data_IF_030686083041
#
_entry.id   IF_030686083041
#
_cell.length_a   1.000
_cell.length_b   1.000
_cell.length_c   1.000
_cell.angle_alpha   90.00
_cell.angle_beta   90.00
_cell.angle_gamma   90.00
#
_symmetry.space_group_name_H-M   'P 1'
#
loop_
_entity.id
_entity.type
_entity.pdbx_description
1 polymer ?
2 non-polymer ?
3 non-polymer ?
4 water ?
#
# COMPACT_ATOMS: atom_id res chain seq x y z
N UNK A 1 -1.60 11.72 0.13
CA UNK A 1 -2.16 10.50 -0.44
C UNK A 1 -1.15 9.34 -0.38
N UNK A 2 -1.65 8.15 -0.09
CA UNK A 2 -0.78 6.99 -0.03
C UNK A 2 -0.46 6.54 -1.45
N UNK A 3 0.78 6.12 -1.66
CA UNK A 3 1.27 5.80 -2.99
C UNK A 3 0.41 4.80 -3.72
N UNK A 4 0.50 4.80 -5.04
CA UNK A 4 -0.19 3.80 -5.83
C UNK A 4 0.86 2.97 -6.55
N UNK A 5 0.61 1.68 -6.74
CA UNK A 5 1.49 0.84 -7.55
C UNK A 5 0.69 0.17 -8.64
N UNK A 6 0.83 0.69 -9.86
CA UNK A 6 0.13 0.21 -11.04
C UNK A 6 0.93 -0.87 -11.77
N UNK A 7 0.35 -2.05 -11.93
CA UNK A 7 0.94 -3.11 -12.75
C UNK A 7 0.38 -2.95 -14.12
N UNK A 8 1.24 -2.95 -15.13
CA UNK A 8 0.75 -2.81 -16.50
C UNK A 8 1.48 -3.74 -17.46
N UNK A 9 0.79 -4.09 -18.54
CA UNK A 9 1.43 -4.70 -19.69
C UNK A 9 2.28 -3.67 -20.38
N UNK A 10 3.41 -4.11 -20.94
CA UNK A 10 4.18 -3.15 -21.73
C UNK A 10 3.32 -2.60 -22.85
N UNK A 11 3.37 -1.28 -23.06
CA UNK A 11 2.57 -0.59 -24.08
C UNK A 11 3.22 0.75 -24.31
N UNK A 12 3.60 1.06 -25.54
CA UNK A 12 4.52 2.17 -25.76
C UNK A 12 3.94 3.51 -25.29
N UNK A 13 2.70 3.85 -25.70
CA UNK A 13 2.11 4.91 -24.88
C UNK A 13 1.20 4.32 -23.80
N UNK A 14 1.53 4.57 -22.52
CA UNK A 14 0.59 4.20 -21.45
C UNK A 14 -0.24 5.42 -21.07
N UNK A 15 -1.55 5.31 -21.25
CA UNK A 15 -2.49 6.41 -20.99
C UNK A 15 -3.15 6.32 -19.62
N UNK A 16 -3.03 7.40 -18.84
CA UNK A 16 -3.61 7.43 -17.50
C UNK A 16 -4.64 8.55 -17.36
N UNK A 24 3.69 15.80 -12.65
CA UNK A 24 4.31 14.51 -12.97
C UNK A 24 5.82 14.64 -13.16
N UNK A 25 6.58 13.81 -12.44
CA UNK A 25 8.04 13.84 -12.55
C UNK A 25 8.67 12.51 -12.15
N UNK A 26 9.56 12.00 -13.00
CA UNK A 26 10.24 10.72 -12.76
C UNK A 26 11.31 10.76 -11.68
N UNK A 27 11.16 9.96 -10.64
CA UNK A 27 12.18 9.91 -9.59
C UNK A 27 13.13 8.76 -9.82
N UNK A 28 12.61 7.65 -10.32
CA UNK A 28 13.50 6.51 -10.53
C UNK A 28 13.01 5.52 -11.57
N UNK A 29 13.73 5.41 -12.67
CA UNK A 29 13.36 4.49 -13.71
C UNK A 29 14.53 3.84 -14.40
N UNK A 30 14.43 2.54 -14.62
CA UNK A 30 15.47 1.77 -15.30
C UNK A 30 15.80 2.35 -16.67
N UNK A 31 14.87 3.11 -17.23
CA UNK A 31 15.08 3.76 -18.52
C UNK A 31 14.59 5.20 -18.53
N UNK A 32 14.84 5.89 -19.63
CA UNK A 32 14.37 7.26 -19.78
C UNK A 32 12.94 7.31 -20.32
N UNK A 33 11.99 7.34 -19.38
CA UNK A 33 10.60 7.61 -19.71
C UNK A 33 10.46 9.05 -20.19
N UNK A 34 9.36 9.35 -20.86
CA UNK A 34 8.98 10.72 -21.15
C UNK A 34 7.48 10.83 -20.90
N UNK A 35 7.08 11.83 -20.12
CA UNK A 35 5.68 11.99 -19.74
C UNK A 35 5.08 13.18 -20.43
N UNK A 36 3.97 12.96 -21.13
CA UNK A 36 3.39 14.02 -21.94
C UNK A 36 1.89 14.18 -21.68
N UNK A 37 1.44 15.40 -21.38
CA UNK A 37 0.03 15.63 -21.07
C UNK A 37 -0.78 15.82 -22.35
N UNK A 42 -5.64 13.41 -18.84
CA UNK A 42 -4.94 12.24 -19.36
C UNK A 42 -3.45 12.52 -19.60
N UNK A 43 -2.61 11.53 -19.27
CA UNK A 43 -1.19 11.63 -19.59
C UNK A 43 -0.71 10.40 -20.35
N UNK A 44 0.43 10.55 -21.03
CA UNK A 44 0.99 9.52 -21.87
C UNK A 44 2.43 9.25 -21.49
N UNK A 45 2.67 8.02 -21.05
CA UNK A 45 3.99 7.58 -20.62
C UNK A 45 4.68 6.83 -21.76
N UNK A 46 5.79 7.38 -22.21
CA UNK A 46 6.56 6.83 -23.31
C UNK A 46 7.88 6.25 -22.86
N UNK A 47 8.22 5.08 -23.38
CA UNK A 47 9.57 4.57 -23.22
C UNK A 47 9.70 3.57 -22.09
N UNK A 48 8.60 3.35 -21.39
CA UNK A 48 8.57 2.36 -20.32
C UNK A 48 9.02 1.01 -20.89
N UNK A 49 9.81 0.28 -20.12
CA UNK A 49 10.18 -1.08 -20.48
C UNK A 49 9.94 -1.96 -19.27
N UNK A 50 9.97 -3.27 -19.49
CA UNK A 50 9.85 -4.27 -18.42
C UNK A 50 10.68 -3.84 -17.20
N UNK A 51 10.05 -3.75 -16.04
CA UNK A 51 10.76 -3.19 -14.88
C UNK A 51 9.93 -2.20 -14.08
N UNK A 52 10.55 -1.40 -13.21
CA UNK A 52 9.79 -0.51 -12.33
C UNK A 52 10.15 0.97 -12.44
N UNK A 53 9.16 1.83 -12.28
CA UNK A 53 9.35 3.28 -12.37
C UNK A 53 8.63 4.03 -11.24
N UNK A 54 9.25 5.07 -10.71
CA UNK A 54 8.68 5.84 -9.62
C UNK A 54 8.59 7.30 -10.02
N UNK A 55 7.38 7.83 -9.88
CA UNK A 55 7.06 9.23 -10.16
C UNK A 55 6.52 9.96 -8.92
N UNK A 56 6.84 11.24 -8.82
CA UNK A 56 6.16 12.12 -7.90
C UNK A 56 5.11 12.92 -8.64
N UNK A 57 3.87 12.83 -8.17
CA UNK A 57 2.80 13.65 -8.70
C UNK A 57 2.52 14.84 -7.79
N UNK A 58 2.57 16.03 -8.36
CA UNK A 58 2.21 17.25 -7.66
C UNK A 58 1.13 18.00 -8.47
N UNK A 59 0.43 18.92 -7.84
CA UNK A 59 -0.59 19.70 -8.53
C UNK A 59 -0.04 21.02 -9.06
N UNK A 68 0.85 16.17 -2.99
CA UNK A 68 1.89 15.32 -3.59
C UNK A 68 1.60 13.85 -3.32
N UNK A 69 2.08 12.97 -4.20
CA UNK A 69 1.87 11.53 -4.05
C UNK A 69 2.89 10.70 -4.83
N UNK A 70 3.12 9.47 -4.35
CA UNK A 70 3.92 8.46 -5.04
C UNK A 70 3.09 7.72 -6.07
N UNK A 71 3.61 7.60 -7.30
CA UNK A 71 3.00 6.64 -8.22
C UNK A 71 4.11 5.78 -8.77
N UNK A 72 4.02 4.47 -8.53
CA UNK A 72 4.95 3.55 -9.14
C UNK A 72 4.24 2.80 -10.26
N UNK A 73 4.99 2.50 -11.31
CA UNK A 73 4.49 1.76 -12.46
C UNK A 73 5.40 0.57 -12.67
N UNK A 74 4.85 -0.62 -12.56
CA UNK A 74 5.60 -1.84 -12.79
C UNK A 74 5.16 -2.44 -14.11
N UNK A 75 6.06 -2.41 -15.10
CA UNK A 75 5.79 -3.00 -16.39
C UNK A 75 6.11 -4.49 -16.29
N UNK A 76 5.03 -5.28 -16.35
CA UNK A 76 5.08 -6.72 -16.12
C UNK A 76 5.88 -7.51 -17.12
N UNK A 77 6.62 -8.49 -16.62
CA UNK A 77 7.17 -9.55 -17.43
C UNK A 77 6.08 -10.57 -17.79
N UNK A 78 6.38 -11.49 -18.69
CA UNK A 78 5.39 -12.50 -19.06
C UNK A 78 5.19 -13.48 -17.91
N UNK A 79 6.30 -13.80 -17.24
CA UNK A 79 6.24 -14.60 -16.02
C UNK A 79 5.33 -13.99 -14.94
N UNK A 80 5.46 -12.70 -14.67
CA UNK A 80 4.58 -12.08 -13.66
C UNK A 80 3.15 -12.02 -14.17
N UNK A 81 3.03 -11.88 -15.48
CA UNK A 81 1.73 -11.81 -16.11
C UNK A 81 0.94 -13.09 -15.83
N UNK A 82 1.63 -14.22 -15.75
CA UNK A 82 0.96 -15.44 -15.29
C UNK A 82 0.24 -15.26 -13.94
N UNK A 83 0.86 -14.51 -13.04
CA UNK A 83 0.31 -14.30 -11.69
C UNK A 83 -0.77 -13.25 -11.65
N UNK A 84 -0.54 -12.16 -12.38
CA UNK A 84 -1.45 -11.03 -12.36
C UNK A 84 -2.67 -11.18 -13.30
N UNK A 85 -2.63 -12.13 -14.23
CA UNK A 85 -3.67 -12.19 -15.25
C UNK A 85 -4.21 -13.58 -15.51
N UNK A 86 -3.38 -14.59 -15.36
CA UNK A 86 -3.77 -15.94 -15.76
C UNK A 86 -4.26 -16.79 -14.58
N UNK A 87 -4.03 -16.31 -13.38
CA UNK A 87 -4.43 -17.04 -12.17
C UNK A 87 -5.95 -16.95 -11.94
N UNK A 88 -6.51 -17.96 -11.29
CA UNK A 88 -7.92 -17.91 -10.90
C UNK A 88 -8.19 -16.75 -9.95
N UNK A 89 -9.41 -16.23 -9.96
CA UNK A 89 -9.81 -15.31 -8.91
C UNK A 89 -9.75 -16.08 -7.58
N UNK A 90 -9.51 -15.38 -6.48
CA UNK A 90 -9.38 -16.05 -5.20
C UNK A 90 -10.04 -15.23 -4.11
N UNK A 91 -11.13 -15.75 -3.56
CA UNK A 91 -11.83 -15.11 -2.48
C UNK A 91 -10.95 -15.04 -1.23
N UNK A 92 -10.15 -16.08 -1.00
CA UNK A 92 -9.29 -16.16 0.18
C UNK A 92 -10.02 -16.59 1.44
N UNK A 93 -9.30 -16.64 2.56
CA UNK A 93 -9.81 -17.27 3.79
C UNK A 93 -10.74 -16.42 4.66
N UNK A 94 -10.70 -15.11 4.49
CA UNK A 94 -11.49 -14.22 5.36
C UNK A 94 -12.91 -14.02 4.82
N UNK A 95 -13.83 -13.63 5.71
CA UNK A 95 -15.25 -13.56 5.37
C UNK A 95 -15.76 -12.14 5.12
N UNK A 96 -14.86 -11.25 4.71
CA UNK A 96 -15.26 -9.91 4.36
C UNK A 96 -15.88 -9.82 2.98
N UNK A 97 -16.25 -8.61 2.58
CA UNK A 97 -16.91 -8.40 1.29
C UNK A 97 -16.33 -7.21 0.54
N UNK A 98 -15.25 -7.43 -0.20
CA UNK A 98 -14.63 -6.34 -0.93
C UNK A 98 -14.82 -6.49 -2.43
N UNK A 99 -15.51 -5.53 -3.05
CA UNK A 99 -15.64 -5.64 -4.51
C UNK A 99 -14.27 -5.46 -5.15
N UNK A 100 -13.88 -6.42 -5.97
CA UNK A 100 -12.56 -6.37 -6.61
C UNK A 100 -12.71 -6.81 -8.05
N UNK A 101 -11.59 -6.77 -8.78
CA UNK A 101 -11.58 -7.13 -10.19
C UNK A 101 -10.52 -8.17 -10.42
N UNK A 102 -10.81 -9.11 -11.31
CA UNK A 102 -9.81 -10.04 -11.79
C UNK A 102 -9.94 -10.18 -13.30
N UNK A 103 -8.85 -10.58 -13.93
CA UNK A 103 -8.85 -10.80 -15.37
C UNK A 103 -9.22 -12.24 -15.67
N UNK A 104 -10.15 -12.40 -16.60
CA UNK A 104 -10.48 -13.69 -17.16
C UNK A 104 -9.84 -13.78 -18.54
N UNK A 105 -8.77 -14.57 -18.64
CA UNK A 105 -7.99 -14.66 -19.86
C UNK A 105 -8.72 -15.47 -20.92
N UNK A 106 -9.51 -16.45 -20.50
CA UNK A 106 -10.32 -17.25 -21.43
C UNK A 106 -11.19 -16.35 -22.29
N UNK A 107 -11.86 -15.40 -21.65
CA UNK A 107 -12.77 -14.48 -22.32
C UNK A 107 -12.09 -13.13 -22.57
N UNK A 108 -10.86 -12.99 -22.08
CA UNK A 108 -10.07 -11.78 -22.27
C UNK A 108 -10.77 -10.50 -21.79
N UNK A 109 -11.38 -10.55 -20.60
CA UNK A 109 -12.06 -9.38 -20.04
C UNK A 109 -11.94 -9.32 -18.51
N UNK A 110 -12.04 -8.12 -17.96
CA UNK A 110 -11.99 -7.91 -16.51
C UNK A 110 -13.37 -8.07 -15.88
N UNK A 111 -13.49 -9.04 -14.98
CA UNK A 111 -14.74 -9.32 -14.28
C UNK A 111 -14.67 -8.88 -12.81
N UNK A 112 -15.82 -8.51 -12.23
CA UNK A 112 -15.87 -8.20 -10.80
C UNK A 112 -16.04 -9.49 -9.98
N UNK A 113 -15.52 -9.50 -8.75
CA UNK A 113 -15.80 -10.59 -7.80
C UNK A 113 -15.72 -10.07 -6.38
N UNK A 114 -16.29 -10.80 -5.44
CA UNK A 114 -16.24 -10.38 -4.05
C UNK A 114 -15.07 -11.08 -3.36
N UNK A 115 -14.16 -10.28 -2.83
CA UNK A 115 -12.94 -10.77 -2.20
C UNK A 115 -13.14 -10.81 -0.69
N UNK A 116 -12.60 -11.83 -0.04
CA UNK A 116 -12.72 -11.98 1.41
C UNK A 116 -11.89 -11.01 2.23
N UNK A 117 -10.83 -10.46 1.63
CA UNK A 117 -10.08 -9.39 2.25
C UNK A 117 -8.70 -9.80 2.72
N UNK A 118 -8.37 -11.06 2.57
CA UNK A 118 -7.02 -11.50 2.92
C UNK A 118 -6.60 -12.71 2.10
N UNK A 119 -5.29 -12.83 1.93
CA UNK A 119 -4.68 -14.05 1.43
C UNK A 119 -5.25 -14.45 0.10
N UNK A 120 -5.49 -13.48 -0.76
CA UNK A 120 -5.89 -13.76 -2.13
C UNK A 120 -4.64 -13.92 -2.99
N UNK A 121 -4.74 -13.65 -4.29
CA UNK A 121 -3.56 -13.75 -5.14
C UNK A 121 -3.39 -12.45 -5.94
N UNK A 122 -2.49 -12.40 -6.91
CA UNK A 122 -2.19 -11.13 -7.57
C UNK A 122 -3.22 -10.69 -8.62
N UNK A 123 -4.14 -11.59 -8.98
CA UNK A 123 -5.14 -11.27 -10.01
C UNK A 123 -6.35 -10.69 -9.30
N UNK A 124 -6.19 -9.45 -8.86
CA UNK A 124 -7.06 -8.85 -7.85
C UNK A 124 -6.79 -7.37 -7.81
N UNK A 125 -7.69 -6.57 -8.38
CA UNK A 125 -7.47 -5.13 -8.54
C UNK A 125 -8.60 -4.39 -7.85
N UNK A 126 -8.27 -3.29 -7.23
CA UNK A 126 -9.27 -2.42 -6.64
C UNK A 126 -10.17 -1.77 -7.69
N UNK A 127 -9.59 -1.40 -8.83
CA UNK A 127 -10.36 -0.68 -9.86
C UNK A 127 -10.32 -1.43 -11.17
N UNK A 128 -11.45 -1.42 -11.88
CA UNK A 128 -11.52 -2.08 -13.17
C UNK A 128 -10.42 -1.58 -14.13
N UNK A 129 -10.16 -0.28 -14.07
CA UNK A 129 -9.18 0.37 -14.96
C UNK A 129 -7.77 -0.17 -14.71
N UNK A 130 -7.48 -0.49 -13.46
CA UNK A 130 -6.20 -1.06 -13.10
C UNK A 130 -6.07 -2.49 -13.60
N UNK A 131 -7.14 -3.28 -13.48
CA UNK A 131 -7.15 -4.61 -14.04
C UNK A 131 -6.90 -4.52 -15.56
N UNK A 132 -7.56 -3.54 -16.19
CA UNK A 132 -7.48 -3.37 -17.65
C UNK A 132 -6.03 -3.08 -18.04
N UNK A 133 -5.42 -2.12 -17.35
CA UNK A 133 -4.01 -1.80 -17.55
C UNK A 133 -3.10 -3.01 -17.32
N UNK A 134 -3.35 -3.79 -16.26
CA UNK A 134 -2.50 -4.96 -15.99
C UNK A 134 -2.65 -6.08 -17.02
N UNK A 135 -3.82 -6.21 -17.66
CA UNK A 135 -4.06 -7.43 -18.41
C UNK A 135 -4.72 -7.29 -19.80
N UNK A 136 -5.06 -6.07 -20.20
CA UNK A 136 -5.66 -5.87 -21.53
C UNK A 136 -4.75 -6.47 -22.60
N UNK A 137 -5.27 -7.44 -23.34
CA UNK A 137 -4.52 -8.06 -24.42
C UNK A 137 -3.84 -9.39 -24.10
N UNK A 138 -4.18 -9.96 -22.95
CA UNK A 138 -3.58 -11.20 -22.47
C UNK A 138 -4.51 -12.38 -22.75
N UNK A 139 -3.95 -13.53 -23.15
CA UNK A 139 -4.75 -14.70 -23.46
C UNK A 139 -4.22 -15.97 -22.79
N UNK B 1 -11.49 2.46 -1.39
CA UNK B 1 -10.28 2.97 -0.75
C UNK B 1 -9.22 1.89 -0.62
N UNK B 2 -7.96 2.27 -0.82
CA UNK B 2 -6.88 1.31 -0.70
C UNK B 2 -6.59 1.09 0.78
N UNK B 3 -6.29 -0.16 1.14
CA UNK B 3 -6.13 -0.55 2.53
C UNK B 3 -5.13 0.31 3.27
N UNK B 4 -5.26 0.34 4.60
CA UNK B 4 -4.28 1.04 5.40
C UNK B 4 -3.60 0.01 6.30
N UNK B 5 -2.31 0.16 6.55
CA UNK B 5 -1.62 -0.69 7.52
C UNK B 5 -0.99 0.16 8.60
N UNK B 6 -1.61 0.15 9.78
CA UNK B 6 -1.20 0.93 10.93
C UNK B 6 -0.27 0.14 11.85
N UNK B 7 0.95 0.63 12.06
CA UNK B 7 1.87 0.04 13.03
C UNK B 7 1.66 0.75 14.32
N UNK B 8 1.48 -0.01 15.40
CA UNK B 8 1.26 0.63 16.70
C UNK B 8 2.03 -0.08 17.80
N UNK B 9 2.35 0.69 18.84
CA UNK B 9 2.81 0.11 20.10
C UNK B 9 1.66 -0.59 20.76
N UNK B 10 1.94 -1.69 21.45
CA UNK B 10 0.86 -2.32 22.21
C UNK B 10 0.28 -1.30 23.20
N UNK B 11 -1.04 -1.24 23.29
CA UNK B 11 -1.75 -0.29 24.16
C UNK B 11 -3.16 -0.82 24.31
N UNK B 12 -3.61 -1.04 25.54
CA UNK B 12 -4.81 -1.86 25.74
C UNK B 12 -6.05 -1.23 25.09
N UNK B 13 -6.32 0.06 25.37
CA UNK B 13 -7.24 0.66 24.40
C UNK B 13 -6.49 1.40 23.29
N UNK B 14 -6.64 0.99 22.03
CA UNK B 14 -6.11 1.79 20.92
C UNK B 14 -7.21 2.67 20.35
N UNK B 15 -7.00 3.98 20.42
CA UNK B 15 -8.00 4.96 19.99
C UNK B 15 -7.74 5.49 18.58
N UNK B 16 -8.75 5.38 17.71
CA UNK B 16 -8.61 5.82 16.33
C UNK B 16 -9.63 6.91 15.98
N UNK B 24 -17.12 -1.26 11.37
CA UNK B 24 -15.92 -1.95 11.87
C UNK B 24 -16.18 -3.42 12.17
N UNK B 25 -15.37 -4.30 11.59
CA UNK B 25 -15.52 -5.74 11.82
C UNK B 25 -14.22 -6.51 11.61
N UNK B 26 -13.86 -7.33 12.58
CA UNK B 26 -12.63 -8.13 12.54
C UNK B 26 -12.67 -9.31 11.55
N UNK B 27 -11.77 -9.31 10.58
CA UNK B 27 -11.71 -10.42 9.64
C UNK B 27 -10.68 -11.44 10.06
N UNK B 28 -9.57 -10.96 10.63
CA UNK B 28 -8.52 -11.91 11.02
C UNK B 28 -7.60 -11.39 12.10
N UNK B 29 -7.65 -12.01 13.26
CA UNK B 29 -6.79 -11.61 14.35
C UNK B 29 -6.30 -12.76 15.19
N UNK B 30 -5.02 -12.73 15.53
CA UNK B 30 -4.39 -13.76 16.36
C UNK B 30 -5.13 -13.92 17.70
N UNK B 31 -5.85 -12.89 18.10
CA UNK B 31 -6.63 -12.91 19.34
C UNK B 31 -8.02 -12.32 19.16
N UNK B 32 -8.82 -12.41 20.21
CA UNK B 32 -10.15 -11.83 20.19
C UNK B 32 -10.14 -10.35 20.59
N UNK B 33 -10.01 -9.49 19.58
CA UNK B 33 -10.18 -8.07 19.75
C UNK B 33 -11.64 -7.77 20.09
N UNK B 34 -11.90 -6.59 20.63
CA UNK B 34 -13.26 -6.08 20.75
C UNK B 34 -13.23 -4.61 20.35
N UNK B 35 -14.11 -4.22 19.45
CA UNK B 35 -14.12 -2.85 18.92
C UNK B 35 -15.31 -2.09 19.45
N UNK B 36 -15.07 -0.95 20.07
CA UNK B 36 -16.15 -0.20 20.72
C UNK B 36 -16.15 1.26 20.31
N UNK B 37 -17.30 1.77 19.86
CA UNK B 37 -17.38 3.15 19.41
C UNK B 37 -17.61 4.10 20.59
N UNK B 42 -14.50 8.40 16.90
CA UNK B 42 -13.46 7.67 17.59
C UNK B 42 -13.87 6.24 17.93
N UNK B 43 -12.93 5.30 17.78
CA UNK B 43 -13.17 3.93 18.22
C UNK B 43 -12.06 3.43 19.14
N UNK B 44 -12.37 2.39 19.90
CA UNK B 44 -11.46 1.82 20.88
C UNK B 44 -11.29 0.34 20.64
N UNK B 45 -10.04 -0.03 20.34
CA UNK B 45 -9.68 -1.42 20.09
C UNK B 45 -9.08 -2.04 21.34
N UNK B 46 -9.77 -3.07 21.83
CA UNK B 46 -9.39 -3.76 23.05
C UNK B 46 -8.87 -5.17 22.77
N UNK B 47 -7.79 -5.54 23.42
CA UNK B 47 -7.38 -6.93 23.42
C UNK B 47 -6.30 -7.24 22.42
N UNK B 48 -5.93 -6.23 21.65
CA UNK B 48 -4.84 -6.38 20.69
C UNK B 48 -3.60 -6.87 21.41
N UNK B 49 -2.88 -7.79 20.79
CA UNK B 49 -1.59 -8.23 21.30
C UNK B 49 -0.59 -8.18 20.16
N UNK B 50 0.70 -8.27 20.50
CA UNK B 50 1.78 -8.34 19.54
C UNK B 50 1.41 -9.25 18.38
N UNK B 51 1.47 -8.73 17.14
CA UNK B 51 0.96 -9.49 16.01
C UNK B 51 0.11 -8.66 15.04
N UNK B 52 -0.65 -9.30 14.16
CA UNK B 52 -1.40 -8.57 13.14
C UNK B 52 -2.91 -8.82 13.14
N UNK B 53 -3.67 -7.77 12.83
CA UNK B 53 -5.13 -7.84 12.79
C UNK B 53 -5.72 -7.18 11.53
N UNK B 54 -6.75 -7.79 10.96
CA UNK B 54 -7.39 -7.26 9.76
C UNK B 54 -8.86 -7.02 10.00
N UNK B 55 -9.28 -5.79 9.71
CA UNK B 55 -10.66 -5.35 9.83
C UNK B 55 -11.23 -4.88 8.47
N UNK B 56 -12.52 -5.12 8.27
CA UNK B 56 -13.25 -4.45 7.23
C UNK B 56 -14.02 -3.27 7.79
N UNK B 57 -13.79 -2.10 7.21
CA UNK B 57 -14.56 -0.92 7.58
C UNK B 57 -15.63 -0.64 6.53
N UNK B 58 -16.87 -0.54 6.99
CA UNK B 58 -18.00 -0.16 6.15
C UNK B 58 -18.70 1.04 6.78
N UNK B 59 -19.53 1.73 6.01
CA UNK B 59 -20.26 2.88 6.53
C UNK B 59 -21.67 2.48 6.98
N UNK B 68 -16.40 0.64 1.51
CA UNK B 68 -15.69 -0.37 2.28
C UNK B 68 -14.17 -0.22 2.12
N UNK B 69 -13.42 -0.70 3.11
CA UNK B 69 -11.96 -0.60 3.08
C UNK B 69 -11.28 -1.60 4.04
N UNK B 70 -10.05 -1.97 3.70
CA UNK B 70 -9.18 -2.78 4.55
C UNK B 70 -8.46 -1.91 5.57
N UNK B 71 -8.49 -2.31 6.83
CA UNK B 71 -7.58 -1.69 7.78
C UNK B 71 -6.86 -2.80 8.51
N UNK B 72 -5.53 -2.84 8.39
CA UNK B 72 -4.75 -3.78 9.17
C UNK B 72 -4.04 -3.01 10.29
N UNK B 73 -3.89 -3.68 11.42
CA UNK B 73 -3.22 -3.14 12.58
C UNK B 73 -2.14 -4.11 12.99
N UNK B 74 -0.90 -3.65 12.95
CA UNK B 74 0.22 -4.47 13.36
C UNK B 74 0.75 -3.95 14.69
N UNK B 75 0.55 -4.74 15.74
CA UNK B 75 1.06 -4.40 17.06
C UNK B 75 2.51 -4.84 17.13
N UNK B 76 3.38 -3.83 17.16
CA UNK B 76 4.83 -4.00 17.06
C UNK B 76 5.45 -4.76 18.20
N UNK B 77 6.41 -5.61 17.86
CA UNK B 77 7.35 -6.17 18.84
C UNK B 77 8.41 -5.13 19.18
N UNK B 78 9.23 -5.41 20.18
CA UNK B 78 10.28 -4.46 20.57
C UNK B 78 11.37 -4.45 19.50
N UNK B 79 11.64 -5.62 18.95
CA UNK B 79 12.56 -5.76 17.81
C UNK B 79 12.12 -4.90 16.62
N UNK B 80 10.85 -4.96 16.24
CA UNK B 80 10.40 -4.15 15.09
C UNK B 80 10.41 -2.68 15.47
N UNK B 81 10.19 -2.41 16.75
CA UNK B 81 10.17 -1.05 17.25
C UNK B 81 11.52 -0.40 17.02
N UNK B 82 12.59 -1.19 17.09
CA UNK B 82 13.89 -0.64 16.70
C UNK B 82 13.90 -0.05 15.28
N UNK B 83 13.17 -0.69 14.37
CA UNK B 83 13.13 -0.26 12.98
C UNK B 83 12.18 0.89 12.75
N UNK B 84 11.03 0.82 13.38
CA UNK B 84 9.98 1.81 13.17
C UNK B 84 10.15 3.08 14.02
N UNK B 85 11.00 3.06 15.03
CA UNK B 85 11.07 4.18 15.95
C UNK B 85 12.46 4.65 16.30
N UNK B 86 13.42 3.73 16.31
CA UNK B 86 14.74 4.05 16.80
C UNK B 86 15.73 4.37 15.69
N UNK B 87 15.35 4.06 14.46
CA UNK B 87 16.21 4.29 13.31
C UNK B 87 16.27 5.77 12.93
N UNK B 88 17.37 6.20 12.33
CA UNK B 88 17.47 7.56 11.83
C UNK B 88 16.43 7.83 10.75
N UNK B 89 16.03 9.08 10.59
CA UNK B 89 15.23 9.44 9.43
C UNK B 89 16.11 9.20 8.20
N UNK B 90 15.49 8.90 7.06
CA UNK B 90 16.26 8.59 5.86
C UNK B 90 15.59 9.20 4.64
N UNK B 91 16.24 10.20 4.06
CA UNK B 91 15.76 10.84 2.85
C UNK B 91 15.74 9.85 1.67
N UNK B 92 16.72 8.96 1.61
CA UNK B 92 16.84 7.99 0.54
C UNK B 92 17.43 8.57 -0.74
N UNK B 93 17.51 7.75 -1.78
CA UNK B 93 18.30 8.08 -2.97
C UNK B 93 17.61 8.99 -4.00
N UNK B 94 16.28 9.06 -3.96
CA UNK B 94 15.54 9.83 -4.98
C UNK B 94 15.41 11.30 -4.58
N UNK B 95 15.17 12.16 -5.57
CA UNK B 95 15.19 13.60 -5.38
C UNK B 95 13.80 14.24 -5.31
N UNK B 96 12.81 13.45 -4.92
CA UNK B 96 11.48 13.97 -4.72
C UNK B 96 11.33 14.73 -3.42
N UNK B 97 10.12 15.23 -3.16
CA UNK B 97 9.86 16.02 -1.97
C UNK B 97 8.57 15.62 -1.29
N UNK B 98 8.64 14.61 -0.43
CA UNK B 98 7.43 14.13 0.24
C UNK B 98 7.47 14.46 1.73
N UNK B 99 6.51 15.27 2.18
CA UNK B 99 6.52 15.54 3.62
C UNK B 99 6.16 14.26 4.37
N UNK B 100 7.01 13.85 5.30
CA UNK B 100 6.80 12.62 6.05
C UNK B 100 7.11 12.87 7.51
N UNK B 101 6.91 11.82 8.33
CA UNK B 101 7.14 11.92 9.75
C UNK B 101 8.07 10.82 10.18
N UNK B 102 8.95 11.13 11.11
CA UNK B 102 9.74 10.12 11.77
C UNK B 102 9.75 10.37 13.27
N UNK B 103 10.01 9.32 14.03
CA UNK B 103 10.10 9.45 15.48
C UNK B 103 11.54 9.74 15.89
N UNK B 104 11.68 10.74 16.75
CA UNK B 104 12.96 11.02 17.39
C UNK B 104 12.86 10.51 18.82
N UNK B 105 13.55 9.39 19.09
CA UNK B 105 13.46 8.73 20.39
C UNK B 105 14.24 9.49 21.45
N UNK B 106 15.31 10.18 21.06
CA UNK B 106 16.09 11.00 21.98
C UNK B 106 15.20 12.02 22.67
N UNK B 107 14.37 12.69 21.88
CA UNK B 107 13.47 13.72 22.38
C UNK B 107 12.05 13.17 22.56
N UNK B 108 11.85 11.91 22.17
CA UNK B 108 10.57 11.24 22.31
C UNK B 108 9.41 11.98 21.65
N UNK B 109 9.62 12.48 20.43
CA UNK B 109 8.56 13.18 19.70
C UNK B 109 8.62 12.91 18.19
N UNK B 110 7.48 13.05 17.52
CA UNK B 110 7.40 12.88 16.07
C UNK B 110 7.74 14.19 15.34
N UNK B 111 8.80 14.15 14.55
CA UNK B 111 9.22 15.31 13.75
C UNK B 111 8.91 15.12 12.25
N UNK B 112 8.68 16.22 11.54
CA UNK B 112 8.52 16.17 10.08
C UNK B 112 9.88 16.17 9.38
N UNK B 113 9.95 15.55 8.21
CA UNK B 113 11.14 15.63 7.35
C UNK B 113 10.74 15.46 5.89
N UNK B 114 11.60 15.87 4.98
CA UNK B 114 11.29 15.74 3.57
C UNK B 114 11.94 14.45 3.06
N UNK B 115 11.12 13.57 2.52
CA UNK B 115 11.56 12.25 2.06
C UNK B 115 11.75 12.30 0.55
N UNK B 116 12.77 11.61 0.05
CA UNK B 116 13.07 11.58 -1.37
C UNK B 116 12.12 10.76 -2.21
N UNK B 117 11.44 9.80 -1.56
CA UNK B 117 10.36 9.09 -2.24
C UNK B 117 10.68 7.64 -2.53
N UNK B 118 11.92 7.24 -2.25
CA UNK B 118 12.27 5.84 -2.42
C UNK B 118 13.35 5.41 -1.46
N UNK B 119 13.34 4.10 -1.16
CA UNK B 119 14.47 3.45 -0.50
C UNK B 119 14.80 4.13 0.81
N UNK B 120 13.77 4.51 1.55
CA UNK B 120 13.96 5.02 2.90
C UNK B 120 13.93 3.85 3.87
N UNK B 121 13.56 4.09 5.13
CA UNK B 121 13.48 2.99 6.09
C UNK B 121 12.11 3.00 6.77
N UNK B 122 11.90 2.20 7.80
CA UNK B 122 10.56 2.07 8.39
C UNK B 122 10.11 3.22 9.28
N UNK B 123 11.05 4.09 9.65
CA UNK B 123 10.73 5.22 10.54
C UNK B 123 10.33 6.40 9.67
N UNK B 124 9.11 6.30 9.13
CA UNK B 124 8.68 7.10 7.99
C UNK B 124 7.18 6.93 7.84
N UNK B 125 6.41 7.95 8.25
CA UNK B 125 4.95 7.86 8.29
C UNK B 125 4.37 8.97 7.44
N UNK B 126 3.32 8.66 6.73
CA UNK B 126 2.58 9.65 5.98
C UNK B 126 1.94 10.69 6.90
N UNK B 127 1.42 10.26 8.04
CA UNK B 127 0.68 11.17 8.93
C UNK B 127 1.31 11.21 10.30
N UNK B 128 1.30 12.39 10.91
CA UNK B 128 1.85 12.54 12.24
C UNK B 128 1.19 11.59 13.23
N UNK B 129 -0.12 11.40 13.07
CA UNK B 129 -0.91 10.57 13.99
C UNK B 129 -0.47 9.11 13.92
N UNK B 130 -0.08 8.67 12.73
CA UNK B 130 0.41 7.31 12.54
C UNK B 130 1.77 7.14 13.19
N UNK B 131 2.64 8.12 13.06
CA UNK B 131 3.93 8.09 13.74
C UNK B 131 3.68 8.01 15.25
N UNK B 132 2.72 8.79 15.73
CA UNK B 132 2.42 8.86 17.17
C UNK B 132 1.96 7.49 17.65
N UNK B 133 1.02 6.88 16.93
CA UNK B 133 0.57 5.53 17.22
C UNK B 133 1.71 4.52 17.19
N UNK B 134 2.60 4.59 16.19
CA UNK B 134 3.71 3.64 16.11
C UNK B 134 4.75 3.80 17.22
N UNK B 135 4.92 5.00 17.76
CA UNK B 135 6.09 5.24 18.61
C UNK B 135 5.87 6.04 19.90
N UNK B 136 4.66 6.50 20.17
CA UNK B 136 4.39 7.24 21.41
C UNK B 136 4.82 6.40 22.60
N UNK B 137 5.78 6.90 23.37
CA UNK B 137 6.22 6.22 24.58
C UNK B 137 7.52 5.42 24.45
N UNK B 138 8.20 5.61 23.33
CA UNK B 138 9.43 4.87 23.03
C UNK B 138 10.67 5.73 23.34
N UNK B 139 11.71 5.12 23.90
CA UNK B 139 12.92 5.86 24.25
C UNK B 139 14.20 5.17 23.75
X LIG C 1 -13.85 0.48 -10.74
X LIG D 1 7.99 21.32 12.32
X LIG D 1 7.36 20.26 12.03
X LIG D 1 7.63 21.91 13.38
X LIG D 1 9.11 21.85 11.47
X LIG E 1 16.60 15.19 -1.83
X LIG E 1 17.55 14.44 -1.51
X LIG E 1 15.51 15.03 -1.21
X LIG E 1 16.74 16.22 -2.92
X LIG F 1 -0.22 14.81 9.41
#
# INVERSE_FOLDING_TARGET
KRGIDLKVQPQEPLVLKDVENTDWRLLRGDTDVRVERKDPNQVELWGLKEGTYLFQLTVTSSDHPEDTANVTVTVLSTKQTEDYCLASNKVGRCRGSFPRWYYDPTEQICKSFVYGGCLGNKNNYLREEECILACRGVDHHHHHH
KRGIDLKVQPQEPLVLKDVENTDWRLLRGDTDVRVERKDPNQVELWGLKEGTYLFQLTVTSSDHPEDTANVTVTVLSTKQTEDYCLASNKVGRCRGSFPRWYYDPTEQICKSFVYGGCLGNKNNYLREEECILACRGVDHHHHHH
K K
ACT C O OXT CH3
ACT C O OXT CH3
K K
#
